data_IF_544062342524
#
_entry.id   IF_544062342524
#
_cell.length_a   1.000
_cell.length_b   1.000
_cell.length_c   1.000
_cell.angle_alpha   90.00
_cell.angle_beta   90.00
_cell.angle_gamma   90.00
#
_symmetry.space_group_name_H-M   'P 1'
#
loop_
_entity.id
_entity.type
_entity.pdbx_description
1 polymer ?
#
# COMPACT_ATOMS: atom_id res chain seq x y z
N UNK A 1 6.66 -11.63 -17.07
CA UNK A 1 5.85 -11.32 -18.17
C UNK A 1 5.20 -11.92 -18.90
N UNK A 2 5.88 -13.32 -19.11
CA UNK A 2 4.58 -14.13 -20.34
C UNK A 2 3.26 -15.03 -19.35
N UNK A 3 3.86 -15.03 -17.83
CA UNK A 3 2.30 -15.80 -16.80
C UNK A 3 1.74 -14.53 -16.58
N UNK A 4 1.68 -13.44 -16.47
CA UNK A 4 0.34 -12.13 -16.52
C UNK A 4 0.24 -12.07 -17.71
N UNK A 5 0.61 -12.29 -18.83
CA UNK A 5 -0.10 -12.36 -20.12
C UNK A 5 -1.15 -13.27 -20.37
N UNK A 6 -0.98 -14.63 -19.91
CA UNK A 6 -2.09 -16.07 -19.92
C UNK A 6 -3.44 -15.17 -19.16
N UNK A 7 -3.36 -15.33 -18.40
CA UNK A 7 -4.89 -14.63 -17.99
C UNK A 7 -5.33 -13.78 -18.71
N UNK A 8 -4.85 -12.54 -18.84
CA UNK A 8 -5.55 -11.27 -20.06
C UNK A 8 -5.97 -12.56 -21.45
N UNK A 9 -5.09 -13.12 -21.91
CA UNK A 9 -5.61 -13.93 -22.97
C UNK A 9 -6.83 -14.74 -23.04
N UNK A 10 -6.93 -15.47 -21.34
CA UNK A 10 -8.04 -16.68 -21.24
C UNK A 10 -9.25 -15.92 -20.90
N UNK A 11 -8.97 -14.67 -20.12
CA UNK A 11 -9.98 -13.63 -19.64
C UNK A 11 -10.82 -12.63 -20.80
N UNK A 12 -10.00 -12.69 -21.72
CA UNK A 12 -10.79 -11.44 -22.88
C UNK A 12 -10.93 -12.18 -24.17
N UNK A 13 -12.10 -11.94 -24.65
CA UNK A 13 -13.12 -12.12 -25.45
C UNK A 13 -12.13 -11.76 -27.39
N UNK A 14 -11.69 -11.12 -26.65
CA UNK A 14 -10.95 -10.50 -28.09
C UNK A 14 -10.03 -11.59 -28.39
N UNK A 15 -8.95 -12.46 -27.79
CA UNK A 15 -8.20 -13.50 -28.49
C UNK A 15 -8.76 -15.06 -28.63
N UNK A 16 -8.29 -15.69 -29.75
CA UNK A 16 -8.62 -17.05 -30.54
C UNK A 16 -8.71 -18.20 -29.46
N UNK A 17 -7.93 -17.87 -28.35
CA UNK A 17 -8.09 -18.95 -27.15
C UNK A 17 -8.24 -18.20 -25.77
N UNK A 18 -9.77 -17.57 -26.09
CA UNK A 18 -10.17 -17.77 -24.56
C UNK A 18 -11.25 -18.37 -23.95
N UNK A 19 -10.62 -18.61 -22.66
CA UNK A 19 -11.72 -19.32 -22.22
C UNK A 19 -12.21 -19.51 -20.58
N UNK A 20 -13.50 -18.13 -20.96
CA UNK A 20 -13.84 -17.34 -19.74
C UNK A 20 -13.72 -18.13 -18.59
N UNK A 21 -14.37 -20.29 -18.18
CA UNK A 21 -13.71 -20.51 -16.93
C UNK A 21 -12.96 -20.48 -16.67
N UNK A 22 -11.72 -20.37 -17.09
CA UNK A 22 -10.21 -20.64 -16.68
C UNK A 22 -9.99 -18.79 -16.29
N UNK A 23 -10.34 -18.30 -16.88
CA UNK A 23 -10.21 -16.63 -16.16
C UNK A 23 -11.00 -16.44 -15.08
N UNK A 24 -12.13 -17.12 -15.01
CA UNK A 24 -12.84 -17.14 -13.99
C UNK A 24 -12.55 -18.16 -12.86
N UNK A 25 -11.85 -19.20 -12.92
CA UNK A 25 -11.11 -19.86 -11.67
C UNK A 25 -9.92 -19.58 -11.12
N UNK A 26 -9.16 -18.74 -11.59
CA UNK A 26 -7.90 -18.38 -11.78
C UNK A 26 -8.26 -17.04 -10.40
N UNK A 27 -8.98 -16.08 -11.05
CA UNK A 27 -9.75 -15.00 -10.31
C UNK A 27 -9.85 -15.58 -8.83
N UNK A 28 -11.20 -17.03 -8.64
CA UNK A 28 -11.84 -17.13 -7.61
C UNK A 28 -10.60 -17.86 -6.86
N UNK A 29 -9.69 -18.49 -7.57
CA UNK A 29 -8.75 -19.31 -6.62
C UNK A 29 -7.71 -18.35 -6.16
N UNK A 30 -7.48 -17.41 -7.07
CA UNK A 30 -6.67 -15.92 -6.18
C UNK A 30 -7.49 -14.98 -4.45
N UNK A 31 -8.50 -15.03 -4.74
CA UNK A 31 -9.59 -14.58 -3.87
C UNK A 31 -9.20 -15.29 -2.86
N UNK A 32 -9.64 -16.77 -3.26
CA UNK A 32 -9.87 -17.60 -1.93
C UNK A 32 -8.23 -17.68 -1.21
N UNK A 33 -7.37 -17.71 -1.66
CA UNK A 33 -6.17 -17.49 -0.86
C UNK A 33 -5.93 -15.95 -0.34
N UNK A 34 -6.16 -15.14 -1.19
CA UNK A 34 -5.85 -13.32 -0.48
C UNK A 34 -6.87 -13.55 1.29
N UNK A 35 -8.26 -14.62 1.21
CA UNK A 35 -9.14 -14.13 1.96
C UNK A 35 -8.46 -15.26 3.30
N UNK A 36 -8.21 -16.58 2.48
CA UNK A 36 -7.58 -17.03 3.77
C UNK A 36 -6.25 -16.85 4.52
N UNK A 37 -5.49 -15.82 3.85
CA UNK A 37 -4.58 -15.29 4.42
C UNK A 37 -4.78 -14.28 5.72
N UNK A 38 -5.42 -13.34 5.15
CA UNK A 38 -6.72 -12.41 6.00
C UNK A 38 -6.88 -13.09 7.22
N UNK A 39 -7.56 -14.21 7.39
CA UNK A 39 -8.13 -14.68 8.00
C UNK A 39 -6.90 -15.32 9.01
N UNK A 40 -5.79 -15.92 8.53
CA UNK A 40 -5.34 -16.42 9.62
C UNK A 40 -4.19 -15.40 9.64
N UNK A 41 -4.25 -14.43 9.11
CA UNK A 41 -3.48 -12.84 10.17
C UNK A 41 -3.67 -12.52 10.93
N UNK A 42 -5.15 -12.52 10.79
CA UNK A 42 -6.02 -11.64 12.09
C UNK A 42 -6.70 -12.97 12.97
N UNK A 43 -6.68 -14.52 12.90
CA UNK A 43 -6.49 -15.36 14.14
C UNK A 43 -5.18 -15.49 14.63
N UNK A 44 -3.61 -15.18 13.51
CA UNK A 44 -2.08 -14.52 14.65
C UNK A 44 -2.26 -13.54 15.52
N UNK A 45 -3.87 -12.81 15.49
CA UNK A 45 -3.67 -11.45 16.58
C UNK A 45 -2.80 -10.09 15.61
N UNK A 46 -3.06 -10.16 14.41
CA UNK A 46 -2.56 -9.11 13.71
C UNK A 46 -4.06 -8.30 12.99
N UNK A 47 -3.64 -7.03 13.03
CA UNK A 47 -4.61 -6.26 12.12
C UNK A 47 -4.23 -5.68 10.71
N UNK A 48 -5.03 -6.42 9.75
CA UNK A 48 -5.09 -5.97 8.41
C UNK A 48 -6.21 -4.87 8.25
N UNK A 49 -5.47 -3.87 8.09
CA UNK A 49 -6.10 -2.07 7.88
C UNK A 49 -6.49 -2.19 6.20
N UNK A 50 -5.58 -3.16 5.44
CA UNK A 50 -6.01 -3.02 4.19
C UNK A 50 -5.71 -3.97 3.30
N UNK A 51 -6.60 -4.00 2.47
CA UNK A 51 -5.89 -5.42 1.38
C UNK A 51 -6.45 -4.93 -0.18
N UNK A 52 -5.60 -4.80 -1.58
CA UNK A 52 -6.21 -4.98 -3.10
C UNK A 52 -5.32 -5.63 -3.84
N UNK A 53 -6.34 -6.76 -4.22
CA UNK A 53 -6.00 -7.55 -5.22
C UNK A 53 -5.50 -8.57 -5.00
N UNK A 54 -3.88 -8.71 -4.86
CA UNK A 54 -2.50 -9.74 -4.45
C UNK A 54 -2.05 -9.28 -3.04
N UNK A 55 -2.50 -8.04 -2.36
CA UNK A 55 -1.58 -7.39 -1.42
C UNK A 55 -2.32 -7.10 -0.14
N UNK A 56 -1.83 -7.30 1.13
CA UNK A 56 -2.42 -6.96 2.24
C UNK A 56 -1.37 -6.25 3.03
N UNK A 57 -2.02 -5.42 3.86
CA UNK A 57 -1.36 -4.36 4.43
C UNK A 57 -1.78 -4.74 5.75
N UNK A 58 -0.68 -4.87 6.80
CA UNK A 58 -0.31 -5.02 8.11
C UNK A 58 -0.46 -3.80 9.25
N UNK A 59 -1.05 -3.71 10.50
CA UNK A 59 -0.60 -2.74 11.10
C UNK A 59 1.13 -3.57 12.10
N UNK A 60 2.36 -2.31 11.90
CA UNK A 60 2.79 -2.87 12.65
C UNK A 60 3.04 -2.93 14.13
N UNK A 61 2.69 -3.44 15.56
CA UNK A 61 2.93 -3.22 16.85
C UNK A 61 4.25 -2.49 17.01
N UNK A 62 4.87 -1.79 16.10
CA UNK A 62 5.76 -0.80 16.92
C UNK A 62 5.16 0.72 17.26
N UNK A 63 5.81 0.88 17.93
CA UNK A 63 5.12 2.40 19.21
C UNK A 63 4.60 3.15 17.86
N UNK A 64 3.61 3.68 18.27
CA UNK A 64 2.92 4.77 17.73
C UNK A 64 3.70 6.35 18.03
N UNK A 65 4.69 6.41 18.83
CA UNK A 65 4.75 7.47 19.26
C UNK A 65 6.32 7.87 18.13
N UNK A 66 6.84 6.85 17.27
CA UNK A 66 8.09 7.05 16.58
C UNK A 66 7.75 7.93 15.61
N UNK A 67 8.64 8.86 14.86
CA UNK A 67 8.36 9.78 13.78
C UNK A 67 7.74 9.14 12.57
N UNK A 68 7.03 9.89 12.32
CA UNK A 68 6.33 9.42 10.86
C UNK A 68 7.32 10.11 9.85
N UNK A 69 8.22 10.94 9.86
CA UNK A 69 8.92 11.24 8.57
C UNK A 69 10.17 11.06 9.39
N UNK A 70 11.57 10.31 8.61
CA UNK A 70 12.95 10.42 9.35
C UNK A 70 12.98 11.72 9.37
N UNK A 71 13.64 11.92 10.94
CA UNK A 71 14.56 13.29 10.97
C UNK A 71 15.44 13.14 10.68
N UNK A 72 16.31 14.94 10.95
CA UNK A 72 17.63 15.54 10.17
C UNK A 72 18.58 14.87 10.91
N UNK A 73 19.74 15.19 10.72
CA UNK A 73 20.78 14.19 10.78
C UNK A 73 21.46 15.14 12.11
N UNK A 74 21.37 14.39 13.45
CA UNK A 74 21.77 14.95 14.42
C UNK A 74 20.25 15.50 15.26
N UNK A 75 19.12 15.23 15.28
CA UNK A 75 17.77 15.24 15.57
C UNK A 75 17.68 14.01 16.70
N UNK A 76 17.82 14.29 17.87
CA UNK A 76 17.80 13.49 19.10
C UNK A 76 16.54 11.98 19.04
N UNK A 77 15.43 12.55 18.38
CA UNK A 77 14.32 11.38 17.71
C UNK A 77 15.04 10.44 16.51
N UNK A 78 16.18 10.34 15.79
CA UNK A 78 16.33 9.85 14.52
C UNK A 78 16.52 7.98 15.13
N UNK A 79 17.61 8.31 16.44
CA UNK A 79 17.43 7.28 16.74
C UNK A 79 16.34 6.16 17.05
N UNK A 80 14.88 7.18 17.63
CA UNK A 80 13.87 5.84 17.58
C UNK A 80 13.30 5.80 16.16
N UNK A 81 13.46 6.60 15.05
CA UNK A 81 13.03 6.41 14.17
C UNK A 81 13.97 5.33 13.31
N UNK A 82 15.12 5.16 13.52
CA UNK A 82 16.09 4.06 13.17
C UNK A 82 15.48 2.63 13.90
N UNK A 83 15.53 2.87 14.98
CA UNK A 83 14.71 1.90 15.69
C UNK A 83 13.32 1.11 15.14
N UNK A 84 12.32 2.33 15.50
CA UNK A 84 11.02 1.28 14.85
C UNK A 84 11.04 1.27 13.13
N UNK A 85 11.69 1.78 12.29
CA UNK A 85 11.66 1.04 10.69
C UNK A 85 12.49 -0.14 11.04
N UNK A 86 13.90 -0.23 11.71
CA UNK A 86 13.93 -1.31 11.96
C UNK A 86 13.07 -2.74 12.42
N UNK A 87 12.78 -2.36 13.57
CA UNK A 87 11.59 -3.33 14.37
C UNK A 87 10.40 -3.21 13.44
N UNK A 88 9.97 -2.41 12.29
CA UNK A 88 9.19 -2.84 11.43
C UNK A 88 9.22 -3.78 9.86
N UNK A 89 10.68 -3.81 9.44
CA UNK A 89 11.12 -4.31 8.57
C UNK A 89 10.84 -5.82 8.76
N UNK A 90 11.78 -6.29 10.25
CA UNK A 90 11.48 -7.33 10.96
C UNK A 90 10.60 -7.84 11.18
N UNK A 91 9.62 -6.97 11.66
CA UNK A 91 8.02 -7.62 11.58
C UNK A 91 7.70 -8.67 10.35
N UNK A 92 7.43 -7.28 9.06
CA UNK A 92 7.27 -7.82 8.21
C UNK A 92 7.72 -8.93 7.24
N UNK A 93 9.04 -9.20 7.76
CA UNK A 93 9.92 -10.65 6.93
C UNK A 93 9.01 -11.69 8.01
N UNK A 94 9.17 -11.55 9.42
CA UNK A 94 8.97 -12.52 9.67
C UNK A 94 7.29 -12.48 9.71
N UNK A 95 6.31 -11.81 9.99
CA UNK A 95 5.29 -12.27 9.27
C UNK A 95 4.91 -12.18 8.07
N UNK A 96 5.74 -12.19 6.69
CA UNK A 96 5.61 -12.81 4.91
C UNK A 96 6.08 -14.08 5.41
N UNK A 97 7.35 -14.60 6.20
CA UNK A 97 7.95 -15.91 6.34
C UNK A 97 6.79 -16.88 7.04
N UNK A 98 5.85 -16.48 8.36
CA UNK A 98 4.86 -16.86 9.13
C UNK A 98 3.41 -17.10 8.53
N UNK A 99 3.15 -16.44 7.02
CA UNK A 99 1.75 -16.75 6.66
C UNK A 99 1.94 -17.08 5.26
N UNK A 100 3.20 -17.21 4.62
CA UNK A 100 3.48 -17.96 3.44
C UNK A 100 2.84 -19.76 3.92
N UNK A 101 2.10 -20.21 2.28
CA UNK A 101 1.56 -21.68 2.69
C UNK A 101 1.46 -21.65 1.02
N UNK A 102 1.68 -22.54 0.91
CA UNK A 102 1.97 -23.93 -0.77
C UNK A 102 0.56 -23.12 -1.40
N UNK A 103 1.04 -22.56 -2.71
CA UNK A 103 0.47 -22.04 -3.85
C UNK A 103 -0.21 -20.61 -3.50
N UNK A 104 0.50 -19.98 -2.22
CA UNK A 104 0.44 -18.33 -1.99
C UNK A 104 1.23 -17.98 -0.77
N UNK A 105 2.73 -17.67 -1.80
CA UNK A 105 4.04 -17.13 -1.51
C UNK A 105 3.70 -15.61 -0.99
N UNK A 106 4.08 -15.72 0.47
CA UNK A 106 3.93 -14.03 0.70
C UNK A 106 5.28 -13.43 0.12
N UNK A 107 5.34 -12.34 0.15
CA UNK A 107 6.59 -11.54 -0.34
C UNK A 107 6.69 -10.36 0.79
N UNK A 108 7.28 -9.60 1.45
CA UNK A 108 7.50 -7.91 1.99
C UNK A 108 7.75 -7.58 1.14
N UNK A 109 7.28 -6.53 0.35
CA UNK A 109 7.45 -5.68 -0.32
C UNK A 109 7.33 -4.49 -0.09
N UNK A 110 7.13 -3.69 1.27
CA UNK A 110 7.46 -2.35 1.60
C UNK A 110 6.59 -2.22 2.91
N UNK A 111 7.61 -1.05 3.65
CA UNK A 111 7.29 -1.00 5.01
C UNK A 111 7.08 1.04 5.02
N UNK A 112 5.68 0.65 5.40
CA UNK A 112 5.42 2.73 5.50
C UNK A 112 4.73 3.15 7.24
N UNK A 113 5.54 4.53 7.37
CA UNK A 113 5.37 4.82 8.68
C UNK A 113 4.00 5.47 8.95
N UNK A 114 3.45 5.64 7.31
CA UNK A 114 1.78 6.53 7.39
C UNK A 114 1.20 6.20 6.15
N UNK A 115 -0.01 6.00 6.67
CA UNK A 115 -1.12 5.03 5.44
C UNK A 115 -2.28 6.24 5.59
N UNK A 116 -3.03 6.49 4.55
CA UNK A 116 -4.35 7.16 4.62
C UNK A 116 -5.47 6.13 3.23
N UNK A 117 -6.18 6.13 3.52
CA UNK A 117 -7.19 5.51 2.49
C UNK A 117 -8.86 5.94 2.81
N UNK A 118 -9.57 6.40 2.10
CA UNK A 118 -11.00 7.48 2.38
C UNK A 118 -12.20 6.00 1.69
N UNK A 119 -11.66 4.91 1.75
CA UNK A 119 -12.23 3.38 1.63
C UNK A 119 -12.97 3.08 0.08
N UNK A 120 -12.78 4.07 -0.97
CA UNK A 120 -12.71 3.79 -1.73
C UNK A 120 -11.53 2.83 -2.70
N UNK A 121 -11.85 1.86 -3.23
CA UNK A 121 -11.14 0.61 -3.79
C UNK A 121 -10.02 1.36 -4.76
N UNK A 122 -9.14 0.71 -4.53
CA UNK A 122 -7.79 0.97 -5.50
C UNK A 122 -7.19 2.34 -5.01
N UNK A 123 -7.85 3.28 -4.14
CA UNK A 123 -7.58 4.57 -3.86
C UNK A 123 -6.75 4.73 -2.45
N UNK A 124 -5.40 4.90 -2.32
CA UNK A 124 -4.57 5.00 -1.19
C UNK A 124 -3.39 5.77 -1.29
N UNK A 125 -3.02 5.95 -0.62
CA UNK A 125 -1.24 6.82 -0.51
C UNK A 125 -0.43 6.38 0.72
N UNK A 126 0.66 6.37 0.72
CA UNK A 126 1.09 6.24 2.33
C UNK A 126 2.82 6.95 1.77
N UNK A 127 3.52 6.71 3.09
CA UNK A 127 5.12 7.25 3.04
C UNK A 127 5.30 6.27 3.06
N UNK A 128 6.39 5.70 2.38
CA UNK A 128 7.00 4.56 2.17
C UNK A 128 8.18 4.97 2.64
N UNK A 129 9.16 4.03 3.91
CA UNK A 129 10.42 4.20 4.29
C UNK A 129 11.19 3.05 4.19
N UNK A 130 10.80 2.06 3.24
CA UNK A 130 11.45 0.61 2.67
C UNK A 130 10.36 0.42 1.97
N UNK A 131 11.82 -0.42 0.77
CA UNK A 131 13.07 0.15 0.16
C UNK A 131 13.35 1.30 0.02
N UNK A 132 12.65 2.57 -0.26
CA UNK A 132 13.10 3.64 -0.77
C UNK A 132 12.23 4.56 -0.19
N UNK A 133 12.80 5.77 0.38
CA UNK A 133 12.02 6.90 0.84
C UNK A 133 11.34 7.48 -0.45
N UNK A 134 9.85 6.77 -0.26
CA UNK A 134 9.16 7.84 -1.40
C UNK A 134 7.47 8.01 -0.45
N UNK A 135 6.94 8.77 -1.66
CA UNK A 135 5.36 9.00 -1.46
C UNK A 135 4.55 7.82 -2.38
N UNK A 136 3.94 6.67 -2.33
CA UNK A 136 2.91 5.79 -2.36
C UNK A 136 1.60 6.54 -3.47
N UNK A 137 1.20 6.74 -4.10
CA UNK A 137 -0.06 7.27 -4.33
C UNK A 137 -0.92 6.26 -5.47
N UNK A 138 -1.71 5.53 -5.15
CA UNK A 138 -2.36 5.00 -6.36
C UNK A 138 -3.79 5.12 -6.49
N UNK A 139 -4.24 4.85 -7.45
CA UNK A 139 -5.27 4.91 -8.10
C UNK A 139 -6.07 6.59 -8.01
N UNK A 140 -5.29 7.79 -7.87
CA UNK A 140 -5.67 9.06 -7.93
C UNK A 140 -4.74 9.73 -9.22
N UNK A 141 -5.35 10.67 -9.73
CA UNK A 141 -4.61 11.15 -11.47
C UNK A 141 -3.61 11.87 -11.20
N UNK A 142 -2.96 12.20 -10.21
CA UNK A 142 -1.58 12.94 -10.17
C UNK A 142 -0.74 11.92 -10.56
N UNK A 143 -0.48 10.55 -10.94
CA UNK A 143 0.21 9.79 -11.91
C UNK A 143 -0.09 9.64 -13.72
N UNK A 144 -1.17 10.45 -14.13
CA UNK A 144 -1.70 10.04 -15.27
C UNK A 144 -0.60 11.82 -15.77
N UNK A 145 -0.26 11.25 -17.30
CA UNK A 145 1.01 12.48 -17.82
C UNK A 145 -0.13 13.64 -18.66
N UNK A 146 -1.85 13.65 -18.28
CA UNK A 146 -2.35 14.21 -18.90
C UNK A 146 -2.47 15.49 -17.98
N UNK A 147 -2.44 15.06 -16.40
CA UNK A 147 -2.68 15.71 -15.80
C UNK A 147 -2.30 17.45 -15.29
N UNK A 148 -3.19 18.08 -15.34
CA UNK A 148 -2.73 19.69 -15.14
C UNK A 148 -1.70 20.04 -14.32
N UNK A 149 -0.49 20.49 -14.28
CA UNK A 149 0.64 20.50 -12.98
C UNK A 149 0.36 21.22 -11.86
N UNK A 150 -0.83 21.95 -11.93
CA UNK A 150 -1.21 22.72 -10.30
C UNK A 150 -2.31 21.68 -9.42
N UNK A 151 -2.72 20.66 -10.41
CA UNK A 151 -3.42 20.08 -9.78
C UNK A 151 -2.88 18.76 -8.99
N UNK A 152 -1.29 18.37 -9.77
CA UNK A 152 -0.50 17.06 -9.50
C UNK A 152 0.18 17.89 -8.26
N UNK A 153 0.72 18.98 -8.46
CA UNK A 153 1.13 19.74 -7.07
C UNK A 153 0.21 19.91 -5.78
N UNK A 154 -0.85 20.07 -6.49
CA UNK A 154 -1.55 20.28 -4.88
C UNK A 154 -2.26 19.23 -4.16
N UNK A 155 -2.48 18.11 -5.22
CA UNK A 155 -2.82 16.84 -4.60
C UNK A 155 -1.86 16.26 -3.77
N UNK A 156 -0.58 16.86 -4.34
CA UNK A 156 0.90 15.96 -3.84
C UNK A 156 0.60 16.41 -2.51
N UNK A 157 0.74 17.56 -2.15
CA UNK A 157 1.03 19.00 -0.91
C UNK A 157 0.26 18.30 0.15
N UNK A 158 -1.19 18.03 -0.41
CA UNK A 158 -2.48 17.80 0.09
C UNK A 158 -2.24 16.27 1.02
N UNK A 159 -1.42 15.17 0.23
CA UNK A 159 -1.60 14.07 1.00
C UNK A 159 -0.47 14.13 1.88
N UNK A 160 1.32 14.72 1.58
CA UNK A 160 1.77 14.81 2.20
C UNK A 160 1.27 15.74 3.51
N UNK A 161 0.39 16.45 3.56
CA UNK A 161 0.23 16.89 5.05
C UNK A 161 -1.32 16.24 5.15
N UNK A 162 -1.86 15.36 4.88
CA UNK A 162 -2.28 14.22 5.61
C UNK A 162 -1.92 13.18 6.34
N UNK A 163 -0.88 12.29 5.76
CA UNK A 163 0.02 11.54 6.33
C UNK A 163 1.14 11.97 6.97
N UNK A 164 0.97 13.49 7.48
CA UNK A 164 1.87 14.17 8.53
C UNK A 164 0.91 13.85 10.11
N UNK A 165 -0.77 13.99 9.76
CA UNK A 165 -1.88 14.10 10.30
C UNK A 165 -2.13 15.34 10.83
N UNK A 166 -1.87 16.63 9.56
CA UNK A 166 -2.30 17.68 9.83
C UNK A 166 -3.28 18.27 8.48
N UNK A 167 -4.36 17.49 8.84
CA UNK A 167 -5.66 17.17 8.00
C UNK A 167 -6.53 18.70 7.73
N UNK A 168 -6.38 19.88 8.68
CA UNK A 168 -7.39 20.81 8.41
C UNK A 168 -6.45 21.96 7.66
N UNK A 169 -4.87 21.54 7.90
CA UNK A 169 -3.80 22.46 7.06
C UNK A 169 -4.13 22.36 5.55
N UNK A 170 -3.92 21.05 5.15
CA UNK A 170 -4.47 20.27 4.15
C UNK A 170 -5.70 21.13 3.11
N UNK A 171 -6.84 20.99 4.19
CA UNK A 171 -8.12 21.44 4.12
C UNK A 171 -8.21 23.22 3.33
N UNK A 172 -7.14 23.72 4.68
CA UNK A 172 -7.36 25.00 4.22
C UNK A 172 -6.45 25.79 2.66
N UNK A 173 -5.35 24.87 2.48
CA UNK A 173 -4.47 24.48 1.83
C UNK A 173 -5.25 24.30 0.46
N UNK A 174 -5.98 23.27 0.45
CA UNK A 174 -6.92 23.15 -1.01
C UNK A 174 -8.05 24.56 -0.95
N UNK A 175 -8.21 24.81 -0.20
CA UNK A 175 -9.43 25.92 -0.45
C UNK A 175 -8.69 27.33 -1.27
N UNK A 176 -7.48 27.40 -0.27
CA UNK A 176 -6.70 28.92 -1.16
C UNK A 176 -6.10 28.64 -2.83
N UNK A 177 -6.08 27.77 -3.15
CA UNK A 177 -5.92 27.09 -4.60
C UNK A 177 -7.20 27.45 -5.11
N UNK A 178 -8.34 27.29 -4.39
CA UNK A 178 -9.41 27.30 -5.72
C UNK A 178 -10.20 28.70 -5.99
N UNK A 179 -10.10 29.31 -5.10
CA UNK A 179 -10.34 30.58 -4.72
C UNK A 179 -9.38 31.48 -5.36
#
# INVERSE_FOLDING_TARGET
ILMNSFYGVFASSFYRFTHPDLGASITEWARHNIRGIITQVEEGGHEVVYSDTDSIFVRSPVDKQAPIKRPDEGDDSLSEWEVAKRDTLRFGERLAERFTREGAELEFETALSAFFSHGAKKRYVGRVVWPREEMLIRGYEVRRTDSFALLTRTMTEMFEMILDGEEWTAVEMTKSVID
#
